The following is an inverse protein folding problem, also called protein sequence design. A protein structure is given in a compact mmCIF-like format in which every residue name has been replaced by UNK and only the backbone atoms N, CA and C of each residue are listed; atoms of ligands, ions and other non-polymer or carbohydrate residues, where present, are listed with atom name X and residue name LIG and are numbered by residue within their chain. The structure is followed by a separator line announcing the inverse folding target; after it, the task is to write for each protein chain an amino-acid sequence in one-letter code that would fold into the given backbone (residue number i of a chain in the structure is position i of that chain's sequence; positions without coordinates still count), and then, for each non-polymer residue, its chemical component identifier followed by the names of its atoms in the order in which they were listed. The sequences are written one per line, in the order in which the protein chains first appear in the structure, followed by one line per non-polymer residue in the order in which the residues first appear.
data_IF_604835699022
#
_entry.id   IF_604835699022
#
_cell.length_a   1.000
_cell.length_b   1.000
_cell.length_c   1.000
_cell.angle_alpha   90.00
_cell.angle_beta   90.00
_cell.angle_gamma   90.00
#
_symmetry.space_group_name_H-M   'P 1'
#
loop_
_entity.id
_entity.type
_entity.pdbx_description
1 polymer ?
#
# COMPACT_ATOMS: atom_id res chain seq x y z
N UNK A 1 30.56 -5.84 -2.49
CA UNK A 1 29.44 -5.28 -1.71
C UNK A 1 28.14 -6.16 -0.89
N UNK A 2 28.37 -5.81 0.17
CA UNK A 2 27.66 -7.45 0.77
C UNK A 2 26.23 -6.30 1.15
N UNK A 3 25.56 -6.60 0.39
CA UNK A 3 24.05 -6.72 0.13
C UNK A 3 23.72 -6.69 1.82
N UNK A 4 23.42 -6.27 2.92
CA UNK A 4 23.00 -6.51 3.95
C UNK A 4 21.13 -6.41 3.56
N UNK A 5 20.82 -7.60 3.34
CA UNK A 5 19.96 -8.04 3.40
C UNK A 5 19.54 -8.28 4.97
N UNK A 6 19.39 -7.18 5.93
CA UNK A 6 18.28 -7.28 6.49
C UNK A 6 17.30 -7.12 6.12
N UNK A 7 16.50 -8.37 6.85
CA UNK A 7 14.84 -8.78 6.70
C UNK A 7 14.41 -7.61 7.42
N UNK A 8 14.54 -5.95 7.22
CA UNK A 8 13.58 -5.53 7.36
C UNK A 8 11.75 -5.89 7.02
N UNK A 9 11.46 -6.15 8.12
CA UNK A 9 10.09 -6.83 8.25
C UNK A 9 9.18 -6.13 7.27
N UNK A 10 9.11 -7.15 6.51
CA UNK A 10 8.03 -6.95 5.38
C UNK A 10 6.81 -7.19 5.93
N UNK A 11 6.78 -7.55 6.61
CA UNK A 11 5.36 -8.09 7.37
C UNK A 11 5.13 -6.72 8.36
N UNK A 12 5.51 -5.92 7.91
CA UNK A 12 4.98 -4.71 8.50
C UNK A 12 4.60 -3.51 7.20
N UNK A 13 4.80 -4.10 6.42
CA UNK A 13 4.64 -3.19 4.74
C UNK A 13 2.90 -3.52 4.62
N UNK A 14 2.11 -1.82 4.75
CA UNK A 14 0.79 -2.36 4.23
C UNK A 14 0.41 -2.40 2.65
N UNK A 15 -0.76 -2.04 2.39
CA UNK A 15 -1.30 -2.36 1.14
C UNK A 15 -0.92 -1.63 0.16
N UNK A 16 -0.56 -2.17 -1.67
CA UNK A 16 -0.24 -1.12 -2.47
C UNK A 16 -1.30 -0.56 -2.80
N UNK A 17 -0.69 0.82 -3.22
CA UNK A 17 -1.39 1.60 -3.92
C UNK A 17 -1.52 2.78 -5.30
N UNK A 18 -2.17 2.71 -6.41
CA UNK A 18 -2.28 3.07 -7.33
C UNK A 18 -2.22 4.54 -6.88
N UNK A 19 -1.79 5.26 -7.75
CA UNK A 19 -1.75 7.35 -7.59
C UNK A 19 -2.20 7.13 -9.03
N UNK A 20 -3.15 8.35 -8.79
CA UNK A 20 -3.38 8.96 -10.22
C UNK A 20 -2.30 9.36 -11.24
N UNK A 21 -1.09 9.93 -11.04
CA UNK A 21 -0.29 9.92 -11.81
C UNK A 21 0.15 8.17 -12.77
N UNK A 22 -0.36 7.20 -12.16
CA UNK A 22 -0.35 6.08 -12.47
C UNK A 22 1.33 5.03 -11.79
N UNK A 23 1.93 5.92 -10.80
CA UNK A 23 3.00 5.62 -9.99
C UNK A 23 2.31 4.19 -8.74
N UNK A 24 3.01 3.55 -8.14
CA UNK A 24 2.43 2.55 -7.07
C UNK A 24 3.46 2.93 -5.90
N UNK A 25 2.81 3.07 -4.80
CA UNK A 25 3.43 3.33 -3.71
C UNK A 25 2.75 2.34 -2.44
N UNK A 26 3.72 2.42 -1.22
CA UNK A 26 2.77 1.70 0.05
C UNK A 26 1.85 2.43 0.89
N UNK A 27 1.11 2.13 1.38
CA UNK A 27 0.58 2.81 2.68
C UNK A 27 1.82 2.89 3.94
N UNK A 28 2.70 3.98 4.21
CA UNK A 28 4.00 4.08 4.74
C UNK A 28 3.30 3.75 6.33
N UNK A 29 2.40 4.64 7.26
CA UNK A 29 1.99 4.44 8.46
C UNK A 29 0.93 2.67 8.52
N UNK A 30 1.00 2.01 7.91
CA UNK A 30 0.13 0.59 8.08
C UNK A 30 0.38 0.34 9.22
N UNK A 31 1.71 0.03 9.75
CA UNK A 31 2.21 -0.63 10.70
C UNK A 31 1.34 -0.08 12.47
N UNK A 32 1.10 2.01 12.10
CA UNK A 32 0.72 2.41 13.15
C UNK A 32 -0.67 3.08 12.89
N UNK A 33 -1.69 1.89 12.49
CA UNK A 33 -2.94 2.22 11.99
C UNK A 33 -3.22 0.87 12.92
N UNK A 34 -4.18 1.07 13.34
CA UNK A 34 -5.73 0.86 14.25
C UNK A 34 -6.26 -0.22 13.85
N UNK A 35 -7.03 -1.61 13.94
CA UNK A 35 -7.78 -2.80 13.21
C UNK A 35 -8.34 -1.82 12.64
N UNK A 36 -9.59 -0.77 13.01
CA UNK A 36 -10.84 -0.46 12.56
C UNK A 36 -10.01 0.71 11.35
N UNK A 37 -9.02 1.26 11.70
CA UNK A 37 -8.52 2.28 10.32
C UNK A 37 -8.03 1.28 9.43
N UNK A 38 -7.42 0.45 9.19
CA UNK A 38 -6.67 -0.74 8.25
C UNK A 38 -7.73 -1.46 8.42
N UNK A 39 -9.04 -1.74 8.60
CA UNK A 39 -10.62 -2.34 7.96
C UNK A 39 -11.00 -1.52 7.11
N UNK A 40 -11.30 -0.02 7.98
CA UNK A 40 -11.49 0.87 6.65
C UNK A 40 -10.49 1.17 5.48
N UNK A 41 -9.70 1.36 5.25
CA UNK A 41 -9.21 1.43 4.64
C UNK A 41 -9.06 0.63 3.46
N UNK A 42 -8.89 -0.99 3.27
CA UNK A 42 -9.23 -2.58 3.03
C UNK A 42 -10.10 -2.10 2.18
N UNK A 43 -11.41 -1.90 2.89
CA UNK A 43 -12.75 -1.79 2.69
C UNK A 43 -13.01 -1.14 1.29
N UNK A 44 -11.93 0.41 0.98
CA UNK A 44 -12.10 1.20 0.15
C UNK A 44 -11.07 1.23 -1.01
N UNK A 45 -10.04 0.73 -0.29
CA UNK A 45 -8.65 0.64 -1.19
C UNK A 45 -8.59 -0.07 -2.58
N UNK A 46 -9.24 -1.19 -2.50
CA UNK A 46 -9.17 -1.80 -3.58
C UNK A 46 -10.01 -1.15 -5.09
N UNK A 47 -11.25 -0.75 -4.41
CA UNK A 47 -12.16 0.20 -5.67
C UNK A 47 -11.79 1.36 -5.96
N UNK A 48 -11.07 1.59 -5.11
CA UNK A 48 -10.35 2.90 -5.69
C UNK A 48 -8.79 2.86 -6.09
N UNK A 49 -7.90 1.62 -6.41
CA UNK A 49 -6.77 1.17 -7.14
C UNK A 49 -7.67 0.33 -8.12
N UNK A 50 -8.57 -0.04 -8.31
CA UNK A 50 -9.37 -0.47 -9.93
C UNK A 50 -10.11 0.49 -10.53
N UNK A 51 -10.80 2.09 -9.88
CA UNK A 51 -10.49 2.80 -10.66
C UNK A 51 -9.65 3.95 -11.09
N UNK A 52 -8.57 3.86 -10.50
CA UNK A 52 -7.19 4.41 -10.81
C UNK A 52 -6.60 4.03 -11.89
N UNK A 53 -6.57 2.44 -11.88
CA UNK A 53 -5.71 1.87 -12.99
C UNK A 53 -6.97 1.08 -14.09
N UNK A 54 -7.80 1.88 -13.84
CA UNK A 54 -9.21 2.08 -15.21
C UNK A 54 -8.85 3.06 -16.08
N UNK A 55 -8.32 4.39 -15.12
CA UNK A 55 -8.42 5.53 -15.51
C UNK A 55 -6.76 6.06 -16.38
N UNK A 56 -6.03 4.87 -16.64
CA UNK A 56 -5.11 4.58 -16.93
C UNK A 56 -4.55 3.70 -18.33
N UNK A 57 -5.43 3.25 -19.07
CA UNK A 57 -5.95 2.26 -19.68
C UNK A 57 -6.74 3.42 -20.77
#
# INVERSE_FOLDING_TARGET
LEVNGQSIALDHMGPMVVNRDGTISRIGNWGEMTEIERSNTLRILGKRNQLRLAALR
#
